data_IF_023030039642
#
_entry.id   IF_023030039642
#
_cell.length_a   1.000
_cell.length_b   1.000
_cell.length_c   1.000
_cell.angle_alpha   90.00
_cell.angle_beta   90.00
_cell.angle_gamma   90.00
#
_symmetry.space_group_name_H-M   'P 1'
#
loop_
_entity.id
_entity.type
_entity.pdbx_description
1 polymer ?
#
# COMPACT_ATOMS: atom_id res chain seq x y z
N UNK A 1 -20.39 -8.69 11.74
CA UNK A 1 -20.23 -7.82 12.62
C UNK A 1 -21.42 -7.05 12.67
N UNK A 2 -21.67 -6.44 11.32
CA UNK A 2 -22.84 -4.87 11.09
C UNK A 2 -24.49 -5.49 11.44
N UNK A 3 -24.55 -7.08 11.28
CA UNK A 3 -25.90 -7.37 11.96
C UNK A 3 -25.82 -7.88 13.06
N UNK A 4 -24.82 -7.89 14.33
CA UNK A 4 -24.51 -8.08 15.37
C UNK A 4 -24.69 -6.47 15.98
N UNK A 5 -24.05 -5.43 15.49
CA UNK A 5 -24.05 -4.08 16.24
C UNK A 5 -25.51 -3.60 15.64
N UNK A 6 -26.28 -4.02 14.90
CA UNK A 6 -27.33 -3.33 14.70
C UNK A 6 -28.70 -4.01 15.32
N UNK A 7 -28.54 -5.05 16.29
CA UNK A 7 -29.41 -5.93 16.88
C UNK A 7 -29.97 -6.77 16.04
N UNK A 8 -29.23 -7.35 15.19
CA UNK A 8 -30.05 -8.95 14.35
C UNK A 8 -31.38 -8.37 13.40
N UNK A 9 -31.25 -6.70 12.94
CA UNK A 9 -31.50 -6.60 11.61
C UNK A 9 -30.71 -6.68 10.56
N UNK A 10 -31.14 -7.87 9.88
CA UNK A 10 -30.87 -8.34 8.11
C UNK A 10 -30.42 -7.09 7.40
N UNK A 11 -31.71 -6.28 7.61
CA UNK A 11 -31.94 -5.28 6.25
C UNK A 11 -30.75 -4.41 5.98
N UNK A 12 -30.49 -4.32 4.77
CA UNK A 12 -29.35 -3.35 4.17
C UNK A 12 -27.84 -3.62 4.80
N UNK A 13 -27.47 -4.83 5.27
CA UNK A 13 -26.73 -5.17 6.16
C UNK A 13 -24.95 -5.21 5.05
N UNK A 14 -24.89 -5.72 4.67
CA UNK A 14 -24.64 -5.43 2.83
C UNK A 14 -24.14 -3.99 2.32
N UNK A 15 -24.83 -2.88 2.59
CA UNK A 15 -24.81 -1.43 2.45
C UNK A 15 -23.82 -1.15 3.64
N UNK A 16 -24.45 -1.33 4.81
CA UNK A 16 -23.47 -0.83 6.28
C UNK A 16 -22.30 -1.60 6.23
N UNK A 17 -21.70 -2.83 5.19
CA UNK A 17 -20.86 -3.03 5.78
C UNK A 17 -19.56 -2.58 4.62
N UNK A 18 -20.42 -2.17 3.17
CA UNK A 18 -19.88 -1.41 2.55
C UNK A 18 -19.10 -0.02 3.04
N UNK A 19 -20.28 0.52 3.49
CA UNK A 19 -19.73 1.94 4.54
C UNK A 19 -18.93 1.85 5.59
N UNK A 20 -18.12 0.62 5.98
CA UNK A 20 -17.47 1.20 6.62
C UNK A 20 -15.96 0.65 6.16
N UNK A 21 -16.22 0.02 5.10
CA UNK A 21 -14.74 -0.02 4.02
C UNK A 21 -14.88 1.14 3.57
N UNK A 22 -15.59 1.73 2.76
CA UNK A 22 -15.33 3.02 2.17
C UNK A 22 -15.15 4.02 3.12
N UNK A 23 -15.52 4.15 4.39
CA UNK A 23 -15.40 5.54 5.22
C UNK A 23 -13.26 5.39 5.52
N UNK A 24 -13.07 4.07 5.72
CA UNK A 24 -11.65 3.69 5.57
C UNK A 24 -10.89 4.34 4.15
N UNK A 25 -11.46 3.83 3.19
CA UNK A 25 -10.81 3.88 1.77
C UNK A 25 -11.00 5.88 1.29
N UNK A 26 -11.86 6.20 1.87
CA UNK A 26 -12.38 7.83 2.06
C UNK A 26 -11.04 8.64 2.82
N UNK A 27 -11.35 8.37 3.92
CA UNK A 27 -10.06 8.67 4.85
C UNK A 27 -8.73 8.92 4.02
N UNK A 28 -8.60 7.48 4.45
CA UNK A 28 -7.08 7.26 3.47
C UNK A 28 -7.06 8.43 2.30
N UNK A 29 -7.74 8.30 1.03
CA UNK A 29 -7.91 9.14 -0.01
C UNK A 29 -7.39 10.55 0.37
N UNK A 30 -8.25 11.38 1.42
CA UNK A 30 -8.40 12.45 1.93
C UNK A 30 -6.87 13.10 2.38
N UNK A 31 -6.12 11.68 2.62
CA UNK A 31 -4.90 11.95 3.85
C UNK A 31 -4.15 11.23 3.44
N UNK A 32 -3.78 11.03 1.88
CA UNK A 32 -2.38 10.29 1.56
C UNK A 32 -1.58 11.33 0.76
N UNK A 33 -2.16 12.39 0.40
CA UNK A 33 -0.92 13.37 -0.02
C UNK A 33 -0.32 13.70 0.81
N UNK A 34 -0.95 14.43 2.12
CA UNK A 34 -0.59 14.61 3.32
C UNK A 34 0.83 13.97 3.93
N UNK A 35 0.46 12.36 3.90
CA UNK A 35 1.12 11.62 4.36
C UNK A 35 2.51 11.72 3.51
N UNK A 36 2.15 11.56 2.01
CA UNK A 36 3.57 11.88 1.46
C UNK A 36 4.22 13.00 1.72
N UNK A 37 3.69 13.81 1.86
CA UNK A 37 4.67 15.53 1.86
C UNK A 37 5.01 15.73 3.22
N UNK A 38 4.29 14.77 4.39
CA UNK A 38 4.92 14.93 5.80
C UNK A 38 6.05 13.74 5.80
N UNK A 39 6.26 12.54 5.08
CA UNK A 39 7.40 12.17 5.00
C UNK A 39 8.29 12.13 4.13
N UNK A 40 8.20 13.14 3.25
CA UNK A 40 9.13 13.96 2.50
C UNK A 40 9.90 14.75 3.57
N UNK A 41 9.47 15.30 4.30
CA UNK A 41 10.09 16.61 5.47
C UNK A 41 10.56 15.79 6.48
N UNK A 42 9.53 14.77 6.95
CA UNK A 42 10.31 13.94 8.55
C UNK A 42 11.13 13.52 8.62
N UNK A 43 11.14 12.27 7.11
CA UNK A 43 11.58 11.22 6.56
C UNK A 43 10.01 9.48 7.50
N UNK A 44 10.76 8.86 5.95
CA UNK A 44 10.30 7.45 5.82
C UNK A 44 9.14 6.91 7.29
N UNK A 45 10.71 6.37 7.54
CA UNK A 45 10.70 5.75 8.65
C UNK A 45 9.50 6.10 9.82
N UNK A 46 9.62 7.21 10.26
CA UNK A 46 9.12 7.26 11.67
C UNK A 46 7.37 7.66 10.85
N UNK A 47 7.10 8.13 9.45
CA UNK A 47 5.54 8.31 9.33
C UNK A 47 5.02 6.91 8.94
N UNK A 48 5.72 5.79 8.38
CA UNK A 48 4.88 4.49 8.19
C UNK A 48 4.98 3.77 9.81
N UNK A 49 5.67 3.99 10.73
CA UNK A 49 5.70 3.66 12.37
C UNK A 49 4.77 4.23 13.01
N UNK A 50 4.03 5.53 12.77
CA UNK A 50 3.24 6.14 13.10
C UNK A 50 2.20 5.47 12.40
N UNK A 51 1.82 5.40 10.99
CA UNK A 51 0.68 5.03 10.34
C UNK A 51 0.63 3.57 11.09
N UNK A 52 1.47 2.63 11.05
CA UNK A 52 1.13 1.38 11.54
C UNK A 52 0.56 1.57 13.31
N UNK A 53 0.92 2.48 14.08
CA UNK A 53 0.37 2.69 15.40
C UNK A 53 -1.12 3.18 15.27
N UNK A 54 -1.61 4.33 14.31
CA UNK A 54 -2.81 4.81 13.90
C UNK A 54 -3.76 3.02 13.46
N UNK A 55 -3.45 2.36 12.87
CA UNK A 55 -4.11 1.31 12.29
C UNK A 55 -4.34 0.62 13.51
N UNK A 56 -3.39 0.44 14.77
CA UNK A 56 -3.35 -0.75 15.69
C UNK A 56 -4.33 0.04 16.62
N UNK A 57 -4.49 1.28 16.63
CA UNK A 57 -5.36 1.98 17.79
C UNK A 57 -7.31 1.36 17.28
N UNK A 58 -6.95 2.14 15.39
CA UNK A 58 -8.42 1.96 14.82
C UNK A 58 -8.49 0.31 15.16
N UNK A 59 -8.19 -0.68 15.14
CA UNK A 59 -8.02 -2.45 14.91
C UNK A 59 -8.51 -2.00 16.69
N UNK A 60 -7.79 -1.74 17.57
CA UNK A 60 -8.22 -2.09 19.45
C UNK A 60 -10.07 -1.21 19.38
N UNK A 61 -10.31 -0.13 18.59
CA UNK A 61 -11.67 0.59 19.36
C UNK A 61 -12.60 0.14 18.10
N UNK A 62 -12.30 -0.87 16.78
CA UNK A 62 -13.00 -1.47 16.17
C UNK A 62 -13.42 -2.72 16.51
N UNK A 63 -12.59 -3.56 17.35
CA UNK A 63 -13.09 -4.96 18.36
C UNK A 63 -13.96 -4.77 19.31
N UNK A 64 -13.66 -3.30 20.04
CA UNK A 64 -14.37 -3.13 21.56
C UNK A 64 -15.65 -2.21 21.00
N UNK A 65 -15.63 -2.08 19.82
CA UNK A 65 -17.13 -1.25 19.14
C UNK A 65 -18.44 -2.26 19.51
N UNK A 66 -19.27 -1.58 20.25
CA UNK A 66 -20.77 -2.36 20.46
C UNK A 66 -21.64 -1.45 20.16
N UNK A 67 -21.54 -0.46 19.07
CA UNK A 67 -22.43 0.18 18.29
C UNK A 67 -21.89 0.61 16.95
N UNK A 68 -22.67 0.41 15.85
CA UNK A 68 -22.23 0.78 14.42
C UNK A 68 -21.87 2.40 13.96
N UNK A 69 -21.51 2.95 14.83
CA UNK A 69 -21.36 4.52 14.72
C UNK A 69 -19.67 4.54 15.17
N UNK A 70 -19.37 3.57 16.58
CA UNK A 70 -18.29 3.51 16.78
C UNK A 70 -17.54 2.76 15.71
N UNK A 71 -17.81 1.69 15.78
CA UNK A 71 -17.15 0.87 14.33
C UNK A 71 -16.49 2.00 12.87
N UNK A 72 -17.47 2.65 12.55
CA UNK A 72 -17.37 3.61 12.02
C UNK A 72 -16.58 4.05 11.58
N UNK A 73 -16.68 4.99 12.78
CA UNK A 73 -15.48 6.41 13.47
C UNK A 73 -14.01 5.42 13.79
N UNK A 74 -13.79 4.36 14.60
CA UNK A 74 -12.46 3.74 14.17
C UNK A 74 -11.98 3.15 12.86
N UNK A 75 -13.01 3.04 11.77
CA UNK A 75 -12.31 2.67 10.35
C UNK A 75 -12.14 4.08 9.63
N UNK A 76 -12.76 5.02 9.97
CA UNK A 76 -12.63 6.51 9.65
C UNK A 76 -11.07 6.94 9.90
N UNK A 77 -10.92 6.65 11.30
CA UNK A 77 -9.50 6.90 12.30
C UNK A 77 -8.40 6.03 11.77
N UNK A 78 -9.15 5.10 11.18
CA UNK A 78 -8.05 4.03 10.75
C UNK A 78 -7.72 4.25 9.33
N UNK A 79 -8.31 4.66 8.53
CA UNK A 79 -7.48 5.28 7.29
C UNK A 79 -6.91 6.90 7.13
N UNK A 80 -7.62 7.39 8.14
CA UNK A 80 -6.88 9.00 8.07
C UNK A 80 -5.36 9.26 8.64
N UNK A 81 -5.13 8.16 9.78
CA UNK A 81 -3.86 7.51 9.93
C UNK A 81 -3.08 7.00 9.52
N UNK A 82 -3.72 6.28 8.25
CA UNK A 82 -2.75 5.17 7.31
C UNK A 82 -2.72 5.84 6.36
N UNK A 83 -1.34 6.40 5.95
CA UNK A 83 -0.17 6.58 4.75
C UNK A 83 0.92 5.69 4.29
N UNK A 84 0.72 4.73 4.88
CA UNK A 84 1.52 3.31 4.69
C UNK A 84 1.91 3.15 3.24
N UNK A 85 1.16 2.88 2.59
CA UNK A 85 0.46 2.20 1.17
C UNK A 85 1.69 3.13 -0.14
N UNK A 86 1.28 4.79 0.14
CA UNK A 86 1.91 5.69 -0.51
C UNK A 86 3.61 5.54 -0.16
N UNK A 87 3.82 5.75 1.04
CA UNK A 87 5.26 5.83 1.95
C UNK A 87 5.80 4.65 1.58
N UNK A 88 5.02 3.20 1.84
CA UNK A 88 6.19 2.40 0.94
C UNK A 88 6.50 2.00 0.17
N UNK A 89 5.40 2.54 -0.96
CA UNK A 89 5.90 2.62 -2.71
C UNK A 89 7.26 3.51 -2.72
N UNK A 90 7.46 4.64 -2.51
CA UNK A 90 8.47 5.32 -2.52
C UNK A 90 9.31 4.71 -1.84
N UNK A 91 9.46 4.33 -0.48
CA UNK A 91 10.94 3.89 0.04
C UNK A 91 10.96 2.34 -0.77
N UNK A 92 10.86 1.75 -1.45
CA UNK A 92 10.95 0.29 -2.33
C UNK A 92 11.69 1.52 -3.24
N UNK A 93 11.04 2.47 -3.80
CA UNK A 93 11.54 2.71 -4.96
C UNK A 93 13.01 3.52 -4.89
N UNK A 94 12.91 4.33 -3.66
CA UNK A 94 14.66 4.72 -3.13
C UNK A 94 15.46 3.55 -2.70
N UNK A 95 15.08 2.21 -2.28
CA UNK A 95 15.85 1.71 -1.67
C UNK A 95 16.64 0.25 -2.98
N UNK A 96 15.90 0.49 -4.11
CA UNK A 96 16.31 -0.30 -5.39
C UNK A 96 17.51 0.69 -6.38
N UNK A 97 18.51 0.55 -5.56
CA UNK A 97 19.44 1.04 -6.92
C UNK A 97 20.04 0.78 -8.03
N UNK A 98 19.71 -0.87 -8.36
CA UNK A 98 19.82 -2.05 -9.23
C UNK A 98 19.18 -1.96 -10.00
N UNK A 99 18.73 -1.13 -11.19
CA UNK A 99 17.36 -1.51 -12.71
C UNK A 99 17.30 -2.72 -12.45
N UNK A 100 17.75 -3.54 -12.77
CA UNK A 100 17.67 -5.08 -13.03
C UNK A 100 16.96 -5.93 -12.16
N UNK A 101 16.81 -5.18 -10.36
CA UNK A 101 16.12 -5.59 -9.84
C UNK A 101 15.03 -4.98 -9.57
N UNK A 102 14.54 -3.85 -9.76
CA UNK A 102 13.07 -3.50 -10.18
C UNK A 102 12.27 -3.94 -10.15
N UNK A 103 12.14 -4.38 -11.18
CA UNK A 103 10.80 -5.42 -11.55
C UNK A 103 10.50 -6.68 -10.81
N UNK A 104 11.53 -6.95 -10.15
CA UNK A 104 10.84 -7.91 -8.79
C UNK A 104 10.98 -7.32 -7.67
N UNK A 105 11.78 -6.12 -7.34
CA UNK A 105 10.96 -5.02 -5.81
C UNK A 105 9.55 -5.02 -5.93
N UNK A 106 9.24 -4.62 -7.26
CA UNK A 106 7.57 -3.64 -7.57
C UNK A 106 7.09 -5.32 -7.12
N UNK A 107 7.16 -6.28 -7.92
CA UNK A 107 6.38 -7.87 -8.01
C UNK A 107 6.13 -8.22 -6.36
N UNK A 108 7.39 -8.05 -5.50
CA UNK A 108 7.10 -8.34 -4.27
C UNK A 108 5.77 -8.04 -3.47
N UNK A 109 5.34 -6.58 -3.71
CA UNK A 109 4.37 -5.90 -2.91
C UNK A 109 2.80 -6.78 -3.36
N UNK A 110 2.36 -6.86 -4.35
CA UNK A 110 1.75 -7.57 -4.13
C UNK A 110 1.44 -9.14 -3.97
N UNK A 111 2.63 -9.71 -3.82
CA UNK A 111 2.27 -10.96 -3.39
C UNK A 111 2.40 -11.32 -2.08
N UNK A 112 3.15 -10.19 -1.47
CA UNK A 112 3.03 -10.27 0.32
C UNK A 112 1.34 -9.71 0.11
N UNK A 113 0.67 -8.59 -0.24
CA UNK A 113 -0.03 -8.21 0.13
C UNK A 113 -1.59 -9.51 -0.13
N UNK A 114 -1.47 -10.15 -1.19
CA UNK A 114 -2.58 -11.49 -1.33
C UNK A 114 -1.96 -12.28 -0.15
N UNK A 115 -0.49 -12.65 0.42
CA UNK A 115 -0.35 -13.24 1.47
C UNK A 115 -1.03 -12.72 2.65
N UNK A 116 -1.00 -11.36 2.81
CA UNK A 116 -1.65 -11.18 4.00
C UNK A 116 -3.09 -10.96 3.95
N UNK A 117 -3.65 -10.75 2.91
CA UNK A 117 -5.65 -11.14 2.33
C UNK A 117 -5.34 -12.48 2.98
N UNK A 118 -4.69 -13.45 2.45
CA UNK A 118 -4.94 -15.05 3.00
C UNK A 118 -5.03 -15.04 4.27
N UNK A 119 -4.25 -14.66 5.03
CA UNK A 119 -3.70 -14.72 6.49
C UNK A 119 -5.13 -14.08 7.05
N UNK A 120 -5.16 -13.07 6.71
CA UNK A 120 -6.26 -11.88 7.19
C UNK A 120 -7.65 -12.46 7.02
N UNK A 121 -8.19 -13.17 6.20
CA UNK A 121 -9.48 -13.71 5.87
C UNK A 121 -9.80 -14.62 6.78
N UNK A 122 -8.45 -15.74 6.97
CA UNK A 122 -8.87 -16.94 8.06
C UNK A 122 -8.47 -16.04 9.11
N UNK A 123 -7.34 -15.63 9.50
CA UNK A 123 -7.90 -14.88 11.04
C UNK A 123 -8.93 -14.36 11.70
N UNK A 124 -10.11 -13.80 10.33
CA UNK A 124 -10.95 -12.83 10.75
C UNK A 124 -12.19 -13.59 10.43
N UNK A 125 -12.73 -14.77 10.04
CA UNK A 125 -13.47 -15.70 10.07
C UNK A 125 -13.58 -16.53 11.16
N UNK A 126 -12.12 -17.76 11.23
CA UNK A 126 -11.94 -18.72 12.49
C UNK A 126 -11.93 -17.78 14.10
N UNK A 127 -11.73 -16.67 14.10
CA UNK A 127 -11.56 -15.54 15.39
C UNK A 127 -12.81 -15.07 15.79
N UNK A 128 -13.64 -14.89 14.93
CA UNK A 128 -14.96 -14.18 14.99
C UNK A 128 -15.98 -14.80 15.79
N UNK A 129 -16.48 -14.59 17.02
CA UNK A 129 -17.78 -14.78 18.03
C UNK A 129 -16.80 -15.73 18.32
N UNK A 130 -15.83 -16.33 18.95
CA UNK A 130 -14.90 -16.98 20.28
C UNK A 130 -15.81 -17.73 20.86
N UNK A 131 -16.46 -16.99 21.57
CA UNK A 131 -18.12 -17.53 22.51
C UNK A 131 -18.80 -18.28 21.95
N UNK A 132 -19.31 -18.40 21.00
CA UNK A 132 -19.95 -18.73 19.99
C UNK A 132 -19.70 -20.54 19.35
N UNK A 133 -18.30 -20.30 18.85
CA UNK A 133 -17.66 -21.34 18.35
C UNK A 133 -17.20 -22.26 19.27
N UNK A 134 -16.11 -21.89 19.94
CA UNK A 134 -15.48 -22.02 21.02
C UNK A 134 -15.51 -21.95 22.48
N UNK A 135 -17.11 -22.71 22.62
CA UNK A 135 -17.78 -22.36 24.17
C UNK A 135 -16.76 -23.16 25.36
N UNK A 136 -16.06 -23.75 25.05
CA UNK A 136 -15.07 -25.03 26.28
C UNK A 136 -14.13 -23.49 26.38
N UNK A 137 -13.54 -22.70 25.57
CA UNK A 137 -12.16 -22.11 25.93
C UNK A 137 -13.08 -20.43 26.52
N UNK A 138 -13.88 -20.18 25.58
CA UNK A 138 -14.40 -18.66 26.07
C UNK A 138 -15.89 -18.53 26.11
N UNK A 139 -16.14 -18.70 27.57
CA UNK A 139 -17.62 -18.47 28.52
C UNK A 139 -18.12 -16.79 27.57
N UNK A 140 -19.35 -17.65 27.66
CA UNK A 140 -20.48 -16.23 27.11
C UNK A 140 -20.59 -14.65 27.85
N UNK A 141 -20.05 -15.04 29.13
CA UNK A 141 -20.54 -13.87 30.15
C UNK A 141 -19.18 -13.45 30.18
N UNK A 142 -18.30 -13.89 29.54
CA UNK A 142 -16.51 -13.71 29.54
C UNK A 142 -16.30 -12.17 28.42
N UNK A 143 -15.17 -11.26 28.30
CA UNK A 143 -15.01 -10.21 28.14
C UNK A 143 -15.47 -11.05 26.28
N UNK A 144 -15.01 -11.83 25.98
CA UNK A 144 -15.13 -12.07 24.27
C UNK A 144 -16.57 -12.28 23.93
N UNK A 145 -17.74 -12.87 24.91
CA UNK A 145 -19.33 -12.60 24.69
C UNK A 145 -19.76 -11.66 24.67
N UNK A 146 -18.71 -10.57 25.31
CA UNK A 146 -19.67 -9.03 25.13
C UNK A 146 -18.94 -8.25 24.20
N UNK A 147 -17.74 -8.72 23.64
CA UNK A 147 -16.95 -8.08 22.15
C UNK A 147 -16.87 -9.54 21.40
N UNK A 148 -17.55 -9.71 21.00
CA UNK A 148 -17.53 -11.09 19.78
C UNK A 148 -16.51 -10.81 18.94
N UNK A 149 -15.72 -9.31 18.33
CA UNK A 149 -14.83 -9.33 17.24
C UNK A 149 -13.53 -8.45 17.92
N UNK A 150 -13.58 -8.67 19.08
CA UNK A 150 -12.32 -8.00 19.71
C UNK A 150 -10.89 -9.27 19.53
N UNK A 151 -11.26 -10.28 19.54
CA UNK A 151 -10.28 -11.57 19.45
C UNK A 151 -9.32 -11.28 18.13
N UNK A 152 -9.94 -11.21 17.08
CA UNK A 152 -9.37 -11.18 15.94
C UNK A 152 -8.84 -9.72 15.63
N UNK A 153 -9.35 -9.02 16.14
CA UNK A 153 -8.76 -7.85 16.29
C UNK A 153 -7.34 -7.45 17.57
N UNK A 154 -7.38 -8.08 18.27
CA UNK A 154 -6.39 -8.10 19.16
C UNK A 154 -5.11 -9.10 18.60
N UNK A 155 -5.41 -10.11 17.58
CA UNK A 155 -4.36 -10.70 16.83
C UNK A 155 -3.78 -10.05 16.47
N UNK A 156 -4.71 -9.21 15.34
CA UNK A 156 -4.04 -8.33 14.41
C UNK A 156 -3.55 -7.11 14.96
N UNK A 157 -3.72 -6.75 15.79
CA UNK A 157 -2.92 -5.58 16.91
C UNK A 157 -1.27 -6.19 17.19
N UNK A 158 -1.38 -7.46 17.89
CA UNK A 158 -0.20 -8.13 18.24
C UNK A 158 0.59 -8.42 16.86
N UNK A 159 0.23 -8.59 15.91
CA UNK A 159 0.93 -8.69 14.46
C UNK A 159 1.37 -7.33 13.94
N UNK A 160 0.94 -6.16 14.11
CA UNK A 160 0.86 -4.51 13.91
C UNK A 160 2.50 -4.20 14.69
N UNK A 161 2.14 -4.81 16.22
CA UNK A 161 3.22 -4.61 16.95
C UNK A 161 4.38 -4.83 16.62
N UNK A 162 4.37 -5.81 16.20
CA UNK A 162 5.56 -7.16 16.15
C UNK A 162 6.62 -6.12 14.52
N UNK A 163 5.32 -5.46 13.56
CA UNK A 163 5.55 -5.25 12.53
C UNK A 163 6.31 -3.42 12.70
N UNK A 164 5.64 -2.91 13.92
CA UNK A 164 6.08 -1.81 14.69
C UNK A 164 7.60 -2.21 15.50
N UNK A 165 7.99 -3.19 15.75
CA UNK A 165 9.27 -4.02 16.61
C UNK A 165 10.22 -4.19 15.44
N UNK A 166 9.57 -4.74 14.18
CA UNK A 166 10.74 -4.52 13.74
C UNK A 166 10.62 -4.04 12.45
N UNK A 167 9.87 -2.76 12.43
CA UNK A 167 10.33 -0.91 11.33
C UNK A 167 11.41 -0.93 12.32
N UNK A 168 11.16 -0.63 13.62
CA UNK A 168 12.32 0.07 14.37
C UNK A 168 13.72 -0.25 14.70
N UNK A 169 13.72 -1.61 14.19
CA UNK A 169 15.22 -2.57 14.47
C UNK A 169 15.50 -2.57 13.63
N UNK A 170 14.77 -2.96 12.23
CA UNK A 170 15.42 -3.16 11.06
C UNK A 170 15.18 -2.35 9.92
N UNK A 171 14.15 -1.68 9.95
CA UNK A 171 14.36 -0.60 8.69
C UNK A 171 14.77 0.89 9.15
N UNK A 172 15.74 1.10 8.24
CA UNK A 172 16.55 2.03 7.37
C UNK A 172 15.76 3.27 7.49
N UNK A 173 16.43 4.69 7.30
CA UNK A 173 15.92 5.44 6.60
C UNK A 173 15.57 5.77 5.42
N UNK A 174 14.86 6.08 4.63
CA UNK A 174 15.28 5.98 2.94
C UNK A 174 15.48 7.49 2.78
N UNK A 175 15.06 7.95 3.41
CA UNK A 175 15.08 9.97 2.90
C UNK A 175 16.28 10.22 2.61
N UNK A 176 17.11 10.92 1.70
CA UNK A 176 18.20 11.58 1.21
C UNK A 176 18.63 12.62 1.54
N UNK A 177 17.25 13.78 2.30
CA UNK A 177 17.07 14.96 2.26
C UNK A 177 18.21 15.27 3.61
N UNK A 178 18.17 14.22 4.96
CA UNK A 178 18.76 14.49 6.02
C UNK A 178 20.34 13.93 6.12
N UNK A 179 20.79 13.04 4.97
CA UNK A 179 22.32 12.65 4.66
C UNK A 179 22.52 14.27 3.78
N UNK A 180 21.88 14.93 3.04
CA UNK A 180 22.57 16.24 2.33
C UNK A 180 22.40 17.48 3.56
N UNK A 181 21.97 17.26 4.30
CA UNK A 181 22.13 18.47 5.42
C UNK A 181 23.41 18.35 6.11
N UNK A 182 23.51 17.32 6.36
CA UNK A 182 24.71 17.09 7.34
C UNK A 182 26.28 16.52 6.33
N UNK A 183 26.01 16.80 5.45
CA UNK A 183 27.34 16.94 4.25
C UNK A 183 27.60 18.37 3.82
N UNK A 184 26.27 18.80 3.85
CA UNK A 184 26.33 20.62 3.54
C UNK A 184 26.73 21.17 4.97
N UNK A 185 26.65 21.48 5.96
CA UNK A 185 27.06 21.51 7.11
C UNK A 185 28.54 21.44 7.49
N UNK A 186 28.93 19.45 7.17
CA UNK A 186 30.28 18.94 6.97
C UNK A 186 31.37 19.72 6.69
N UNK A 187 30.36 20.29 4.94
CA UNK A 187 31.66 21.21 4.40
C UNK A 187 31.53 22.45 4.38
N UNK A 188 30.79 23.61 5.53
CA UNK A 188 30.53 24.41 5.77
C UNK A 188 31.64 24.70 7.02
N UNK A 189 31.66 23.64 7.47
CA UNK A 189 32.49 23.93 8.98
C UNK A 189 34.02 23.87 8.54
N UNK A 190 34.52 23.06 7.37
CA UNK A 190 35.56 22.76 6.85
C UNK A 190 36.49 24.22 6.17
N UNK A 191 35.45 25.15 6.45
CA UNK A 191 35.89 26.09 5.05
C UNK A 191 35.69 27.47 6.01
N UNK A 192 35.75 27.49 7.12
CA UNK A 192 36.73 29.03 7.89
C UNK A 192 37.17 28.69 9.28
N UNK A 193 38.55 29.52 9.50
CA UNK A 193 39.22 30.71 8.95
C UNK A 193 41.04 30.33 9.83
N UNK A 194 41.58 30.49 8.99
CA UNK A 194 43.36 31.29 9.57
C UNK A 194 43.91 31.75 8.70
N UNK A 195 44.21 32.93 8.40
CA UNK A 195 45.47 33.69 7.51
C UNK A 195 44.95 33.92 6.22
N UNK A 196 43.98 34.93 6.34
CA UNK A 196 43.66 36.10 5.05
C UNK A 196 44.99 37.47 5.07
N UNK A 197 45.47 37.16 3.78
CA UNK A 197 46.23 38.06 3.07
C UNK A 197 45.73 38.71 2.03
N UNK A 198 44.69 39.14 1.43
CA UNK A 198 44.88 40.41 -0.07
C UNK A 198 45.33 39.58 -0.84
N UNK A 199 43.88 39.40 -1.91
CA UNK A 199 44.36 39.39 -2.68
C UNK A 199 42.89 38.96 -3.81
N UNK A 200 42.47 40.57 -4.30
CA UNK A 200 41.11 40.64 -5.20
C UNK A 200 41.58 40.89 -7.01
N UNK A 201 40.42 40.65 -7.63
CA UNK A 201 40.27 39.53 -8.13
C UNK A 201 40.48 38.57 -9.50
N UNK A 202 40.17 37.91 -9.65
CA UNK A 202 40.34 37.01 -11.06
C UNK A 202 38.81 36.48 -10.58
N UNK A 203 37.32 36.82 -11.37
CA UNK A 203 36.29 35.85 -11.55
C UNK A 203 36.37 34.95 -12.42
N UNK A 204 36.80 34.30 -11.87
CA UNK A 204 36.12 32.54 -12.16
C UNK A 204 34.47 32.18 -11.79
N UNK A 205 34.06 32.16 -12.60
CA UNK A 205 32.55 32.32 -12.28
C UNK A 205 32.25 30.45 -12.50
N UNK A 206 32.83 29.80 -11.63
CA UNK A 206 32.80 28.42 -11.59
C UNK A 206 31.28 28.44 -11.09
N UNK A 207 29.60 28.81 -11.44
CA UNK A 207 28.60 28.87 -11.71
C UNK A 207 28.16 27.42 -11.32
N UNK A 208 28.84 26.24 -10.47
CA UNK A 208 28.08 25.49 -9.70
C UNK A 208 25.96 25.24 -9.43
N UNK A 209 25.85 25.10 -10.86
CA UNK A 209 24.61 25.39 -11.02
C UNK A 209 24.35 23.71 -10.34
N UNK A 210 24.15 23.35 -8.97
CA UNK A 210 23.43 22.29 -8.88
C UNK A 210 21.93 22.44 -8.62
N UNK A 211 21.54 21.71 -9.81
CA UNK A 211 19.90 21.48 -10.27
C UNK A 211 19.27 20.97 -9.49
N UNK A 212 18.12 21.19 -8.14
CA UNK A 212 17.64 20.55 -7.30
C UNK A 212 17.00 19.52 -8.38
N UNK A 213 17.27 17.84 -7.84
CA UNK A 213 16.24 16.82 -8.39
C UNK A 213 15.26 16.83 -7.19
N UNK A 214 14.12 17.19 -7.67
CA UNK A 214 12.89 16.86 -6.81
C UNK A 214 12.68 15.43 -7.44
N UNK A 215 12.19 14.91 -6.38
CA UNK A 215 11.87 13.44 -7.00
C UNK A 215 10.59 13.52 -7.88
N UNK A 216 10.42 13.17 -8.53
CA UNK A 216 9.30 12.72 -9.52
C UNK A 216 8.24 11.67 -9.23
N UNK A 217 7.59 11.55 -9.08
CA UNK A 217 6.46 10.74 -8.84
C UNK A 217 6.03 9.64 -10.46
N UNK A 218 6.17 8.73 -10.30
CA UNK A 218 5.90 7.68 -11.77
C UNK A 218 4.95 6.77 -11.47
N UNK A 219 3.85 7.16 -11.60
CA UNK A 219 2.99 5.77 -11.00
C UNK A 219 2.99 4.52 -12.20
N UNK A 220 3.40 3.21 -11.69
CA UNK A 220 3.38 2.40 -12.59
C UNK A 220 2.50 2.00 -13.58
N UNK A 221 2.79 1.66 -14.99
CA UNK A 221 1.98 0.58 -16.10
C UNK A 221 2.90 1.02 -17.09
N UNK A 222 2.76 -0.79 -17.80
CA UNK A 222 3.13 -0.97 -19.27
C UNK A 222 2.61 -0.12 -20.30
N UNK A 223 3.33 -0.26 -21.31
CA UNK A 223 3.60 0.73 -23.00
C UNK A 223 2.25 1.13 -23.71
N UNK A 224 2.41 2.48 -23.66
CA UNK A 224 1.91 3.07 -25.00
C UNK A 224 1.71 2.21 -26.33
N UNK A 225 0.61 2.33 -27.19
CA UNK A 225 0.42 1.90 -28.45
C UNK A 225 1.08 2.92 -29.24
N UNK A 226 1.03 2.37 -30.51
CA UNK A 226 1.64 3.52 -31.97
C UNK A 226 2.93 3.91 -32.06
N UNK A 227 3.97 3.14 -32.40
CA UNK A 227 4.77 2.93 -33.31
C UNK A 227 6.06 2.20 -33.06
N UNK A 228 5.79 1.00 -33.42
CA UNK A 228 7.18 -0.35 -32.74
C UNK A 228 8.22 0.13 -34.05
N UNK A 229 9.59 0.97 -33.43
CA UNK A 229 10.58 0.64 -33.52
C UNK A 229 11.21 0.23 -32.15
N UNK A 230 11.16 -1.15 -31.65
CA UNK A 230 11.51 -1.44 -30.46
C UNK A 230 13.45 -1.58 -30.42
N UNK A 231 14.13 -0.71 -29.73
CA UNK A 231 15.37 -0.67 -29.31
C UNK A 231 15.45 -1.84 -27.99
N UNK A 232 15.81 -3.00 -27.73
CA UNK A 232 15.79 -4.02 -27.23
C UNK A 232 17.09 -3.69 -26.47
N UNK A 233 17.73 -2.44 -26.94
CA UNK A 233 18.92 -2.53 -26.10
C UNK A 233 18.92 -1.21 -25.06
N UNK A 234 17.46 -0.90 -25.14
CA UNK A 234 16.84 0.41 -23.73
C UNK A 234 16.89 -0.46 -22.65
N UNK A 235 17.69 -0.70 -21.78
CA UNK A 235 18.28 -1.31 -20.23
C UNK A 235 17.43 0.04 -19.23
N UNK A 236 16.44 0.41 -19.71
CA UNK A 236 15.64 1.77 -19.08
C UNK A 236 14.25 1.65 -18.79
N UNK A 237 13.73 0.57 -18.30
CA UNK A 237 12.44 0.08 -18.27
C UNK A 237 12.23 0.75 -16.63
N UNK A 238 11.94 1.68 -16.04
CA UNK A 238 11.12 2.25 -14.66
C UNK A 238 12.78 3.37 -13.96
N UNK A 239 13.74 2.99 -14.64
CA UNK A 239 14.79 3.75 -14.08
C UNK A 239 14.79 5.26 -13.58
N UNK A 240 14.52 5.88 -12.47
CA UNK A 240 14.87 6.57 -12.10
C UNK A 240 16.50 6.94 -11.44
N UNK A 241 17.06 6.25 -11.76
CA UNK A 241 18.55 6.75 -12.34
C UNK A 241 19.43 6.49 -13.20
N UNK A 242 20.11 7.45 -13.71
CA UNK A 242 21.15 7.95 -14.51
C UNK A 242 21.48 6.90 -15.30
N UNK A 243 21.77 6.93 -16.66
CA UNK A 243 21.86 5.71 -17.60
C UNK A 243 23.43 5.76 -17.91
N UNK A 244 24.17 5.02 -16.97
CA UNK A 244 25.52 4.64 -17.48
C UNK A 244 26.09 4.23 -18.65
N UNK A 245 26.24 5.37 -19.51
CA UNK A 245 27.10 4.80 -21.02
C UNK A 245 27.58 4.19 -20.77
N UNK A 246 28.82 3.38 -21.45
CA UNK A 246 29.55 2.18 -21.99
C UNK A 246 30.45 3.60 -22.77
N UNK A 247 32.07 4.02 -21.59
CA UNK A 247 32.98 4.39 -22.21
C UNK A 247 33.09 4.66 -23.52
N UNK A 248 32.78 4.25 -24.51
CA UNK A 248 32.31 4.27 -26.15
C UNK A 248 31.70 5.12 -26.71
N UNK A 249 30.77 5.39 -26.20
CA UNK A 249 29.24 6.17 -25.98
C UNK A 249 29.23 7.14 -25.18
N UNK A 250 30.51 7.70 -24.71
CA UNK A 250 30.32 8.69 -23.39
C UNK A 250 30.72 9.71 -24.68
N UNK A 251 30.37 10.48 -25.31
CA UNK A 251 30.79 11.97 -26.05
C UNK A 251 31.46 12.82 -25.11
N UNK A 252 32.34 13.37 -25.31
CA UNK A 252 33.83 14.52 -25.12
C UNK A 252 32.95 15.59 -24.68
N UNK A 253 31.20 15.52 -25.40
CA UNK A 253 30.88 16.86 -25.05
C UNK A 253 30.52 17.25 -23.51
N UNK A 254 29.45 18.32 -23.38
CA UNK A 254 28.89 18.34 -21.89
C UNK A 254 27.68 17.68 -22.00
N UNK A 255 27.74 16.82 -21.02
CA UNK A 255 26.69 15.94 -20.69
C UNK A 255 25.07 16.49 -21.14
N UNK A 256 24.60 15.45 -22.08
CA UNK A 256 23.04 16.55 -22.48
C UNK A 256 22.21 16.61 -21.45
N UNK A 257 22.06 17.66 -20.35
CA UNK A 257 21.46 18.23 -19.86
C UNK A 257 20.15 18.06 -20.17
N UNK A 258 19.89 16.43 -19.11
CA UNK A 258 18.12 15.73 -19.08
C UNK A 258 16.97 16.88 -19.49
N UNK A 259 16.87 17.07 -20.37
CA UNK A 259 15.54 17.85 -21.02
C UNK A 259 14.54 17.40 -20.15
N UNK A 260 14.31 18.71 -19.03
CA UNK A 260 13.08 18.90 -18.24
C UNK A 260 12.19 18.77 -18.68
N UNK A 261 10.82 17.12 -18.50
CA UNK A 261 10.12 17.26 -19.09
C UNK A 261 9.37 18.84 -18.88
N UNK A 262 8.87 19.44 -19.65
CA UNK A 262 7.76 20.78 -19.43
C UNK A 262 6.68 20.48 -19.66
N UNK A 263 6.10 19.42 -19.89
CA UNK A 263 4.38 19.35 -20.33
C UNK A 263 3.72 19.07 -19.35
N UNK A 264 2.52 19.66 -18.91
CA UNK A 264 1.86 19.38 -17.84
C UNK A 264 1.58 17.70 -16.91
N UNK A 265 1.94 17.62 -15.62
CA UNK A 265 2.10 16.67 -15.28
C UNK A 265 1.35 15.76 -15.13
N UNK A 266 -0.11 16.46 -15.72
CA UNK A 266 -1.31 15.40 -16.13
C UNK A 266 -1.30 15.45 -17.35
N UNK A 267 -1.11 14.69 -18.35
CA UNK A 267 -1.10 13.98 -19.59
C UNK A 267 -2.38 13.12 -19.91
N UNK A 268 -2.87 13.39 -21.29
CA UNK A 268 -3.89 12.48 -21.48
C UNK A 268 -3.82 11.16 -20.95
N UNK A 269 -2.49 10.46 -21.45
CA UNK A 269 -2.31 9.30 -21.15
C UNK A 269 -1.87 8.83 -19.56
N UNK A 270 -2.07 9.91 -18.44
CA UNK A 270 -1.58 9.94 -17.14
C UNK A 270 -3.31 9.52 -17.04
N UNK A 271 -4.00 10.51 -17.45
CA UNK A 271 -5.42 10.56 -17.36
C UNK A 271 -5.94 9.28 -17.27
N UNK A 272 -6.19 9.10 -18.79
CA UNK A 272 -6.53 7.57 -18.88
C UNK A 272 -6.20 6.64 -18.20
N UNK A 273 -5.01 6.24 -17.54
CA UNK A 273 -4.27 5.02 -17.03
C UNK A 273 -5.13 5.17 -15.68
N UNK A 274 -4.89 6.75 -14.93
CA UNK A 274 -5.91 6.61 -13.34
C UNK A 274 -6.94 6.08 -13.61
N UNK A 275 -7.87 6.39 -14.90
CA UNK A 275 -9.27 6.33 -14.70
C UNK A 275 -9.34 4.63 -15.07
N UNK A 276 -8.34 4.08 -15.73
CA UNK A 276 -8.30 2.75 -15.74
C UNK A 276 -8.00 1.93 -14.52
N UNK A 277 -7.16 2.71 -13.49
CA UNK A 277 -6.94 1.95 -12.51
C UNK A 277 -7.64 1.92 -11.54
N UNK A 278 -8.83 3.57 -11.30
CA UNK A 278 -9.81 3.55 -10.80
C UNK A 278 -11.01 2.42 -10.89
N UNK A 279 -11.33 2.24 -12.31
CA UNK A 279 -11.65 1.11 -12.62
C UNK A 279 -11.88 -0.29 -12.08
N UNK A 280 -11.03 -1.13 -12.17
CA UNK A 280 -10.07 -1.87 -11.81
C UNK A 280 -9.58 -1.92 -10.42
N UNK A 281 -9.45 -1.02 -9.70
CA UNK A 281 -9.46 -0.98 -8.28
C UNK A 281 -11.00 -0.88 -7.62
N UNK A 282 -11.98 -0.07 -8.25
CA UNK A 282 -13.64 -0.28 -7.95
C UNK A 282 -14.06 -1.76 -8.12
N UNK A 283 -13.51 -2.27 -9.56
CA UNK A 283 -14.34 -3.19 -9.79
C UNK A 283 -13.97 -4.38 -8.93
N UNK A 284 -12.47 -4.65 -8.14
CA UNK A 284 -11.43 -5.46 -7.28
C UNK A 284 -12.16 -4.87 -5.95
N UNK A 285 -12.49 -3.73 -4.94
CA UNK A 285 -13.06 -3.81 -3.98
C UNK A 285 -14.61 -4.26 -3.92
N UNK A 286 -15.11 -3.84 -4.59
CA UNK A 286 -16.53 -4.14 -5.19
C UNK A 286 -16.94 -5.96 -4.96
N UNK A 287 -15.70 -6.46 -5.54
CA UNK A 287 -16.06 -8.10 -5.99
C UNK A 287 -15.59 -8.66 -3.99
N UNK A 288 -14.75 -8.22 -3.33
CA UNK A 288 -13.86 -8.40 -2.41
C UNK A 288 -14.74 -7.74 -1.09
N UNK A 289 -16.05 -7.24 -1.42
CA UNK A 289 -16.67 -6.81 -0.23
C UNK A 289 -18.05 -7.31 -0.25
N UNK A 290 -18.60 -7.64 -1.60
CA UNK A 290 -19.93 -8.17 -1.69
C UNK A 290 -19.99 -9.79 -1.87
N UNK A 291 -18.93 -10.45 -2.15
CA UNK A 291 -18.78 -11.81 -1.93
C UNK A 291 -18.95 -12.54 -0.99
N UNK A 292 -18.27 -11.86 0.55
CA UNK A 292 -18.10 -12.43 1.20
C UNK A 292 -19.89 -11.96 2.05
N UNK A 293 -20.03 -10.85 1.94
CA UNK A 293 -21.88 -10.26 2.51
C UNK A 293 -22.52 -11.35 1.70
N UNK A 294 -22.48 -11.95 0.24
CA UNK A 294 -24.04 -12.67 -0.30
C UNK A 294 -23.29 -14.32 0.16
N UNK A 295 -22.65 -14.72 0.79
CA UNK A 295 -21.82 -15.78 1.14
C UNK A 295 -22.77 -16.21 2.27
N UNK A 296 -22.81 -15.19 3.04
CA UNK A 296 -23.39 -14.82 4.60
C UNK A 296 -24.86 -14.58 4.76
N UNK A 297 -25.53 -13.61 3.70
CA UNK A 297 -26.56 -13.38 3.73
C UNK A 297 -27.48 -14.94 3.48
N UNK A 298 -28.74 -14.48 3.95
CA UNK A 298 -29.57 -16.15 3.81
C UNK A 298 -30.63 -16.30 2.58
N UNK A 299 -30.58 -17.31 2.37
CA UNK A 299 -31.13 -17.59 0.69
C UNK A 299 -32.85 -17.21 0.64
N UNK A 300 -33.25 -16.45 -0.18
CA UNK A 300 -34.26 -15.63 -0.81
C UNK A 300 -35.36 -16.90 -1.22
N UNK A 301 -34.96 -17.72 -1.80
CA UNK A 301 -35.53 -19.31 -1.93
C UNK A 301 -35.56 -20.46 -1.72
N UNK A 302 -35.94 -21.63 -1.72
CA UNK A 302 -35.57 -23.17 -1.42
C UNK A 302 -34.51 -23.44 -1.99
N UNK A 303 -33.33 -24.22 -1.24
CA UNK A 303 -32.42 -24.73 -1.75
C UNK A 303 -32.74 -25.95 -3.60
N UNK A 304 -31.56 -24.84 -4.11
CA UNK A 304 -31.79 -25.72 -5.53
C UNK A 304 -32.45 -24.62 -7.16
N UNK A 305 -32.36 -23.59 -6.58
CA UNK A 305 -32.48 -22.95 -7.88
C UNK A 305 -31.79 -21.58 -7.74
N UNK A 306 -31.09 -20.77 -8.80
CA UNK A 306 -30.44 -20.21 -8.60
C UNK A 306 -30.73 -18.41 -8.21
N UNK A 307 -31.29 -18.78 -6.86
CA UNK A 307 -31.27 -17.06 -6.33
C UNK A 307 -30.52 -16.39 -6.89
N UNK A 308 -30.76 -15.17 -7.70
CA UNK A 308 -29.81 -13.64 -7.67
C UNK A 308 -30.52 -12.54 -6.78
N UNK A 309 -31.30 -12.97 -5.95
CA UNK A 309 -31.80 -12.12 -4.53
C UNK A 309 -31.09 -12.36 -3.24
N UNK A 310 -31.47 -13.85 -3.26
CA UNK A 310 -30.67 -13.94 -1.67
C UNK A 310 -29.36 -14.50 -1.88
N UNK A 311 -28.90 -14.74 -0.88
CA UNK A 311 -27.65 -15.37 -0.18
C UNK A 311 -27.35 -16.48 -0.50
N UNK A 312 -26.19 -17.30 -0.01
CA UNK A 312 -25.98 -18.52 0.27
C UNK A 312 -26.41 -19.68 1.77
N UNK A 313 -26.31 -18.65 2.73
CA UNK A 313 -26.37 -18.55 4.56
C UNK A 313 -24.96 -19.37 4.97
N UNK A 314 -23.76 -19.01 4.35
CA UNK A 314 -22.71 -19.72 5.28
C UNK A 314 -22.62 -19.56 6.37
N UNK A 315 -21.94 -20.04 7.58
CA UNK A 315 -21.29 -19.30 8.87
C UNK A 315 -19.99 -18.60 8.41
N UNK A 316 -19.90 -17.62 9.33
CA UNK A 316 -18.30 -16.52 9.44
C UNK A 316 -17.27 -17.90 9.29
N UNK A 317 -16.92 -18.85 9.83
CA UNK A 317 -16.44 -19.79 9.81
C UNK A 317 -15.92 -20.58 8.18
N UNK A 318 -17.08 -20.78 7.26
CA UNK A 318 -17.07 -21.15 6.26
C UNK A 318 -16.71 -20.22 5.01
N UNK A 319 -16.98 -19.37 4.90
CA UNK A 319 -17.02 -18.05 4.73
C UNK A 319 -14.73 -17.92 4.75
N UNK A 320 -14.63 -17.46 5.55
CA UNK A 320 -13.33 -17.49 6.24
C UNK A 320 -12.49 -18.66 5.54
N UNK A 321 -13.15 -19.53 5.57
CA UNK A 321 -12.70 -20.64 4.87
C UNK A 321 -12.44 -20.89 3.03
N UNK A 322 -13.49 -20.57 2.96
CA UNK A 322 -13.58 -20.37 1.71
C UNK A 322 -12.84 -18.94 1.00
N UNK A 323 -12.59 -17.45 1.55
CA UNK A 323 -11.87 -16.54 1.10
C UNK A 323 -10.05 -17.05 1.17
N UNK A 324 -9.62 -17.48 2.62
CA UNK A 324 -8.42 -17.99 2.82
C UNK A 324 -8.09 -19.24 1.36
N UNK A 325 -8.91 -20.43 0.95
CA UNK A 325 -8.68 -21.14 0.11
C UNK A 325 -8.75 -20.14 -1.49
N UNK A 326 -9.83 -19.55 -1.66
CA UNK A 326 -9.77 -18.66 -2.63
C UNK A 326 -8.12 -17.69 -3.11
N UNK A 327 -7.68 -17.31 -2.31
CA UNK A 327 -6.42 -16.52 -2.12
C UNK A 327 -5.57 -17.60 -2.12
N UNK A 328 -5.41 -19.07 -2.02
CA UNK A 328 -3.94 -19.98 -1.98
C UNK A 328 -4.10 -20.54 -3.26
N UNK A 329 -5.46 -20.16 -3.99
CA UNK A 329 -5.47 -20.60 -5.51
C UNK A 329 -4.90 -19.52 -6.35
N UNK A 330 -5.23 -17.80 -5.55
CA UNK A 330 -4.46 -17.06 -6.19
C UNK A 330 -3.07 -16.81 -6.22
N UNK A 331 -2.71 -17.50 -5.20
CA UNK A 331 -1.43 -17.21 -4.91
C UNK A 331 -0.49 -18.67 -5.61
N UNK A 332 -0.88 -19.75 -5.79
CA UNK A 332 -0.57 -20.57 -6.66
C UNK A 332 -0.94 -20.03 -8.39
N UNK A 333 -1.83 -19.49 -8.96
CA UNK A 333 -2.39 -19.41 -9.76
C UNK A 333 -1.14 -17.57 -10.02
N UNK A 334 -0.77 -16.66 -9.63
CA UNK A 334 0.03 -15.76 -9.58
C UNK A 334 1.74 -16.50 -9.48
N UNK A 335 1.98 -17.30 -8.68
CA UNK A 335 3.13 -17.95 -8.28
C UNK A 335 3.53 -18.63 -9.58
N UNK A 336 3.04 -20.32 -9.80
CA UNK A 336 3.14 -21.06 -10.98
C UNK A 336 2.44 -20.52 -12.37
N UNK A 337 1.11 -20.24 -12.61
CA UNK A 337 0.62 -20.49 -13.90
C UNK A 337 0.94 -18.19 -14.58
N UNK A 338 1.10 -17.64 -13.97
CA UNK A 338 1.70 -16.32 -14.46
C UNK A 338 3.04 -16.67 -15.03
N UNK A 339 3.88 -17.13 -14.51
CA UNK A 339 5.72 -16.74 -15.15
C UNK A 339 5.37 -17.51 -16.16
N UNK A 340 4.54 -19.08 -15.92
CA UNK A 340 4.92 -19.81 -17.34
C UNK A 340 3.93 -19.25 -18.07
N UNK A 341 3.19 -18.34 -18.34
CA UNK A 341 2.24 -17.87 -19.36
C UNK A 341 3.38 -16.77 -20.37
N UNK A 342 3.97 -16.16 -18.89
CA UNK A 342 5.10 -14.47 -19.05
C UNK A 342 6.06 -15.63 -20.28
N UNK A 343 6.82 -16.52 -19.88
CA UNK A 343 8.13 -17.50 -20.72
C UNK A 343 7.01 -17.78 -21.68
N UNK A 344 5.69 -18.49 -21.93
CA UNK A 344 5.73 -18.97 -23.26
C UNK A 344 5.10 -18.15 -24.44
N UNK A 345 4.59 -16.97 -23.82
CA UNK A 345 3.92 -16.14 -24.68
C UNK A 345 4.13 -14.55 -25.03
N UNK A 346 5.20 -14.09 -24.47
CA UNK A 346 5.79 -13.14 -25.02
C UNK A 346 7.30 -13.29 -25.24
N UNK A 347 7.99 -13.12 -26.37
CA UNK A 347 9.05 -13.53 -26.93
C UNK A 347 9.66 -12.29 -26.12
#
# INVERSE_FOLDING_TARGET
MVQDLNGGDDTDASFYAGLLVSAYAVAEALTAMGWGALSDRYGRKPIVLIGLGGVAISSLIFGLATKYWVALLARFVGGALNGNVAVMQTMVAEMVKNPDHEPKAYASQPFVWTLGGIIGSAMGGFLAQPAQFYPSLFPADGIFGRYPYLLPNLVSVVVIVLAIIQGILFLGETNTRGEKTIEEHAVEDDVADERTPLRNPRRSRSALSHQSERPRFMEESLPVPVEQNFDLRRTSFGTLHSIKLPAELQSDGPEPRAEIFKGPAFNYTVIMITIALLLVSYHQMAFCTLLPTHLLDKPAGPHGHLDLHGGLGFTVHDVGTYLAVNGVLGLLIQGFIFPIFVEKILP
#
